data_IF_899301075705
#
_entry.id   IF_899301075705
#
_cell.length_a   1.000
_cell.length_b   1.000
_cell.length_c   1.000
_cell.angle_alpha   90.00
_cell.angle_beta   90.00
_cell.angle_gamma   90.00
#
_symmetry.space_group_name_H-M   'P 1'
#
loop_
_entity.id
_entity.type
_entity.pdbx_description
1 polymer ?
#
# COMPACT_ATOMS: atom_id res chain seq x y z
N UNK A 1 -74.44 -31.29 -7.06
CA UNK A 1 -73.48 -30.92 -7.84
C UNK A 1 -71.77 -31.16 -7.47
N UNK A 2 -71.10 -32.38 -8.35
CA UNK A 2 -69.94 -32.89 -7.90
C UNK A 2 -69.62 -33.33 -7.04
N UNK A 3 -69.64 -35.16 -6.65
CA UNK A 3 -68.80 -35.43 -5.96
C UNK A 3 -67.13 -35.70 -6.58
N UNK A 4 -65.89 -35.90 -5.40
CA UNK A 4 -64.52 -36.53 -5.94
C UNK A 4 -64.23 -36.72 -4.46
N UNK A 5 -63.30 -38.15 -4.39
CA UNK A 5 -62.51 -38.77 -3.37
C UNK A 5 -60.80 -38.28 -3.84
N UNK A 6 -60.01 -37.90 -2.07
CA UNK A 6 -59.12 -39.01 -1.67
C UNK A 6 -57.60 -38.97 -3.05
N UNK A 7 -56.82 -38.41 -2.58
CA UNK A 7 -55.19 -39.20 -2.67
C UNK A 7 -54.43 -39.00 -1.65
N UNK A 8 -53.86 -40.04 -0.96
CA UNK A 8 -52.84 -39.83 0.04
C UNK A 8 -51.38 -40.19 -0.81
N UNK A 9 -50.35 -39.81 -0.50
CA UNK A 9 -48.98 -40.45 -1.05
C UNK A 9 -47.75 -39.66 0.04
N UNK A 10 -47.53 -41.09 0.76
CA UNK A 10 -46.14 -40.70 1.68
C UNK A 10 -44.71 -40.35 0.49
N UNK A 11 -44.18 -39.85 0.48
CA UNK A 11 -43.20 -39.48 -0.11
C UNK A 11 -41.72 -39.68 0.45
N UNK A 12 -40.77 -40.53 0.36
CA UNK A 12 -39.64 -41.49 1.02
C UNK A 12 -38.52 -40.38 1.23
N UNK A 13 -38.24 -40.32 2.42
CA UNK A 13 -36.69 -39.67 2.94
C UNK A 13 -35.70 -40.50 2.51
N UNK A 14 -35.27 -39.71 0.84
CA UNK A 14 -33.79 -40.20 0.83
C UNK A 14 -32.35 -39.35 1.70
N UNK A 15 -32.03 -39.99 2.33
CA UNK A 15 -30.72 -39.26 2.74
C UNK A 15 -29.57 -39.26 1.63
N UNK A 16 -29.36 -37.68 1.64
CA UNK A 16 -28.10 -37.92 0.28
C UNK A 16 -26.60 -37.59 1.46
N UNK A 17 -25.68 -38.29 1.36
CA UNK A 17 -24.52 -37.59 2.36
C UNK A 17 -23.99 -36.21 1.49
N UNK A 18 -23.85 -35.20 2.23
CA UNK A 18 -23.15 -34.44 1.87
C UNK A 18 -21.72 -34.48 1.90
N UNK A 19 -21.87 -34.26 0.75
CA UNK A 19 -20.26 -34.81 0.12
C UNK A 19 -19.60 -33.64 0.53
N UNK A 20 -18.29 -34.17 1.64
CA UNK A 20 -17.61 -32.86 1.87
C UNK A 20 -16.90 -32.74 0.58
N UNK A 21 -16.84 -31.02 0.51
CA UNK A 21 -17.03 -30.93 -0.73
C UNK A 21 -15.57 -30.31 -0.74
N UNK A 22 -15.08 -30.75 -2.03
CA UNK A 22 -13.16 -30.61 -2.54
C UNK A 22 -12.80 -29.19 -2.62
N UNK A 23 -11.40 -28.68 -2.58
CA UNK A 23 -11.01 -27.36 -3.06
C UNK A 23 -11.43 -27.31 -4.49
N UNK A 24 -12.64 -26.96 -4.72
CA UNK A 24 -12.56 -26.22 -6.19
C UNK A 24 -11.82 -24.79 -5.94
N UNK A 25 -10.97 -24.70 -6.61
CA UNK A 25 -10.29 -23.61 -7.10
C UNK A 25 -10.89 -23.00 -7.85
N UNK A 26 -11.55 -21.80 -7.68
CA UNK A 26 -12.53 -21.38 -8.52
C UNK A 26 -11.71 -20.66 -9.58
N UNK A 27 -10.51 -20.32 -9.10
CA UNK A 27 -10.22 -19.42 -10.37
C UNK A 27 -8.65 -20.64 -11.31
N UNK A 28 -9.13 -21.70 -11.50
CA UNK A 28 -8.09 -22.36 -12.12
C UNK A 28 -8.59 -22.38 -13.69
N UNK A 29 -7.46 -21.78 -14.68
CA UNK A 29 -7.52 -21.60 -15.58
C UNK A 29 -7.78 -20.18 -15.85
N UNK A 30 -8.32 -19.36 -15.08
CA UNK A 30 -8.63 -17.68 -15.13
C UNK A 30 -7.25 -16.98 -15.21
N UNK A 31 -6.83 -16.02 -16.25
CA UNK A 31 -5.99 -14.82 -15.88
C UNK A 31 -6.28 -13.78 -14.87
N UNK A 32 -5.03 -13.76 -14.85
CA UNK A 32 -4.90 -12.83 -13.97
C UNK A 32 -5.81 -11.29 -13.37
N UNK A 33 -6.26 -11.14 -14.55
CA UNK A 33 -7.04 -9.82 -14.75
C UNK A 33 -8.72 -10.35 -14.20
N UNK A 34 -8.88 -11.57 -15.23
CA UNK A 34 -10.55 -12.26 -14.95
C UNK A 34 -10.45 -12.08 -13.11
N UNK A 35 -9.51 -12.65 -12.53
CA UNK A 35 -9.28 -13.30 -10.86
C UNK A 35 -9.68 -11.52 -10.41
N UNK A 36 -8.94 -10.47 -10.61
CA UNK A 36 -9.09 -9.15 -10.25
C UNK A 36 -10.39 -8.66 -10.54
N UNK A 37 -10.83 -8.91 -11.32
CA UNK A 37 -12.21 -8.31 -11.59
C UNK A 37 -13.05 -9.17 -10.73
N UNK A 38 -13.31 -10.03 -10.49
CA UNK A 38 -13.93 -11.14 -9.91
C UNK A 38 -13.96 -10.86 -8.07
N UNK A 39 -12.45 -10.17 -7.90
CA UNK A 39 -12.21 -9.72 -6.45
C UNK A 39 -12.73 -8.76 -6.03
N UNK A 40 -12.66 -7.69 -6.97
CA UNK A 40 -12.99 -6.12 -7.24
C UNK A 40 -13.90 -5.68 -7.74
N UNK A 41 -14.91 -6.52 -7.78
CA UNK A 41 -16.46 -6.60 -7.83
C UNK A 41 -16.97 -5.42 -6.95
N UNK A 42 -17.33 -4.33 -7.51
CA UNK A 42 -17.94 -3.63 -6.28
C UNK A 42 -19.43 -4.23 -5.41
N UNK A 43 -20.09 -5.03 -5.66
CA UNK A 43 -21.01 -6.14 -5.08
C UNK A 43 -20.68 -6.84 -3.78
N UNK A 44 -18.88 -6.92 -3.52
CA UNK A 44 -18.17 -8.09 -3.02
C UNK A 44 -17.14 -6.64 -2.06
N UNK A 45 -16.49 -5.63 -3.03
CA UNK A 45 -15.43 -5.55 -2.65
C UNK A 45 -15.62 -4.00 -2.39
N UNK A 46 -15.88 -3.37 -0.86
CA UNK A 46 -16.02 -1.66 -1.38
C UNK A 46 -14.61 -1.14 -0.60
N UNK A 47 -13.98 -0.36 -2.06
CA UNK A 47 -12.09 -0.12 -1.31
C UNK A 47 -12.47 1.29 -0.29
N UNK A 48 -13.57 1.87 0.43
CA UNK A 48 -13.85 3.15 1.09
C UNK A 48 -13.51 2.41 2.45
N UNK A 49 -13.81 1.08 2.64
CA UNK A 49 -13.75 -0.03 3.78
C UNK A 49 -11.97 -0.33 3.94
N UNK A 50 -11.38 -0.12 4.92
CA UNK A 50 -10.34 -0.62 5.43
C UNK A 50 -10.52 -2.52 5.56
N UNK A 51 -9.02 -2.97 5.00
CA UNK A 51 -9.67 -4.60 4.97
C UNK A 51 -9.59 -4.86 6.64
N UNK A 52 -9.44 -4.35 7.93
CA UNK A 52 -9.45 -4.97 8.78
C UNK A 52 -9.67 -3.60 9.93
N UNK A 53 -10.26 -4.32 10.93
CA UNK A 53 -10.35 -3.27 12.05
C UNK A 53 -9.05 -2.18 12.65
N UNK A 54 -7.63 -3.07 12.26
CA UNK A 54 -6.40 -2.93 12.86
C UNK A 54 -5.44 -3.41 11.36
N UNK A 55 -5.23 -2.16 10.97
CA UNK A 55 -4.44 -2.74 9.31
C UNK A 55 -2.90 -2.40 9.82
N UNK A 56 -1.57 -2.75 9.57
CA UNK A 56 -0.61 -2.55 9.93
C UNK A 56 0.34 -2.25 8.49
N UNK A 57 0.35 -1.07 7.50
CA UNK A 57 1.18 -0.83 6.86
C UNK A 57 2.60 -0.87 6.92
N UNK A 58 3.78 -1.82 6.79
CA UNK A 58 5.05 -1.78 6.24
C UNK A 58 5.59 -0.91 5.34
N UNK A 59 6.22 0.49 5.13
CA UNK A 59 6.32 1.47 4.60
C UNK A 59 8.43 0.83 3.99
N UNK A 60 8.47 0.72 3.01
CA UNK A 60 10.14 1.01 2.38
C UNK A 60 10.28 2.40 1.54
N UNK A 61 11.22 2.77 1.58
CA UNK A 61 11.72 4.08 0.70
C UNK A 61 12.83 4.00 0.20
N UNK A 62 12.65 4.09 -1.27
CA UNK A 62 14.15 3.78 -2.41
C UNK A 62 14.32 5.32 -2.87
N UNK A 63 15.05 5.94 -2.31
CA UNK A 63 15.92 7.58 -3.35
C UNK A 63 16.55 7.15 -4.11
N UNK A 64 16.16 7.86 -5.38
CA UNK A 64 16.43 7.63 -6.84
C UNK A 64 17.61 8.82 -7.06
N UNK A 65 17.31 10.29 -6.57
CA UNK A 65 17.62 11.57 -6.51
C UNK A 65 17.58 12.04 -5.55
N UNK A 66 18.76 13.00 -5.16
CA UNK A 66 18.75 14.18 -4.55
C UNK A 66 19.45 15.08 -5.48
N UNK A 67 18.40 16.25 -5.16
CA UNK A 67 19.56 17.53 -5.73
C UNK A 67 19.53 19.15 -4.97
N UNK A 68 20.50 19.72 -4.82
CA UNK A 68 19.97 21.35 -4.37
C UNK A 68 20.05 22.40 -5.43
N UNK A 69 19.17 23.36 -5.38
CA UNK A 69 19.55 24.18 -6.68
C UNK A 69 20.55 25.19 -6.71
N UNK A 70 21.24 25.00 -5.26
CA UNK A 70 22.48 25.67 -5.52
C UNK A 70 23.10 25.25 -3.87
N UNK A 71 24.40 25.61 -3.56
CA UNK A 71 24.98 25.19 -2.28
C UNK A 71 24.76 25.70 -1.09
N UNK A 72 23.57 26.81 -1.69
CA UNK A 72 23.02 27.91 0.17
C UNK A 72 22.01 27.51 0.30
N UNK A 73 21.47 26.65 -0.65
CA UNK A 73 19.50 26.33 -0.51
C UNK A 73 19.84 25.51 0.90
N UNK A 74 18.71 26.01 1.38
CA UNK A 74 18.15 24.63 2.39
C UNK A 74 16.67 23.63 2.04
N UNK A 75 16.52 23.88 0.79
CA UNK A 75 15.86 23.18 -0.39
C UNK A 75 16.18 22.05 -0.88
N UNK A 76 15.96 21.20 -0.90
CA UNK A 76 16.55 19.71 -1.42
C UNK A 76 15.14 19.32 -2.10
N UNK A 77 15.67 18.92 -4.10
CA UNK A 77 14.52 18.24 -4.27
C UNK A 77 14.79 16.88 -4.01
N UNK A 78 14.00 16.02 -3.85
CA UNK A 78 14.02 14.45 -3.36
C UNK A 78 13.12 13.60 -4.62
N UNK A 79 13.73 12.75 -5.20
CA UNK A 79 12.66 11.47 -6.08
C UNK A 79 12.78 10.56 -5.35
N UNK A 80 11.75 9.73 -5.04
CA UNK A 80 12.12 8.15 -4.72
C UNK A 80 10.82 7.24 -5.13
N UNK A 81 11.01 6.41 -4.30
CA UNK A 81 10.19 5.36 -4.57
C UNK A 81 9.39 4.64 -2.88
N UNK A 82 8.23 4.56 -3.55
CA UNK A 82 7.64 4.56 -2.10
C UNK A 82 7.04 2.90 -2.00
N UNK A 83 7.00 1.94 -1.21
CA UNK A 83 6.74 0.73 -1.60
C UNK A 83 5.63 0.56 0.43
N UNK A 84 4.39 0.06 -0.12
CA UNK A 84 3.39 -0.02 0.88
C UNK A 84 3.16 -1.65 1.12
N UNK A 85 3.28 -2.44 1.91
CA UNK A 85 2.76 -3.54 2.17
C UNK A 85 1.57 -3.73 3.47
N UNK A 86 0.58 -3.68 3.20
CA UNK A 86 -0.42 -4.93 4.00
C UNK A 86 -1.12 -5.73 3.55
N UNK A 87 -2.11 -6.08 4.37
CA UNK A 87 -2.86 -7.62 4.29
C UNK A 87 -4.21 -6.73 4.06
N UNK A 88 -4.79 -7.60 3.01
CA UNK A 88 -6.24 -7.54 2.59
C UNK A 88 -6.68 -8.91 2.65
N UNK A 89 -7.69 -9.90 3.65
CA UNK A 89 -8.38 -10.92 3.53
C UNK A 89 -9.21 -10.95 2.36
N UNK A 90 -9.97 -9.98 1.84
CA UNK A 90 -10.71 -9.88 0.56
C UNK A 90 -10.38 -10.16 -0.12
N UNK A 91 -8.83 -9.76 -0.43
CA UNK A 91 -8.25 -10.50 -1.59
C UNK A 91 -7.36 -11.78 -1.71
N UNK A 92 -7.81 -12.44 -1.04
CA UNK A 92 -7.04 -13.99 -1.38
C UNK A 92 -7.79 -14.58 -2.32
N UNK A 93 -6.94 -15.46 -3.00
CA UNK A 93 -7.45 -16.02 -4.19
C UNK A 93 -6.60 -17.17 -4.16
N UNK A 94 -7.08 -18.11 -4.37
CA UNK A 94 -6.31 -19.59 -4.71
C UNK A 94 -6.60 -20.13 -6.66
N UNK A 95 -5.37 -20.11 -7.22
CA UNK A 95 -5.92 -20.76 -8.42
C UNK A 95 -4.52 -22.18 -8.54
N UNK A 96 -4.50 -22.22 -7.86
CA UNK A 96 -3.69 -23.39 -7.30
C UNK A 96 -1.98 -23.06 -8.05
N UNK A 97 -1.67 -22.12 -7.59
CA UNK A 97 -0.06 -21.55 -7.97
C UNK A 97 0.13 -21.04 -9.22
N UNK A 98 -0.82 -21.03 -10.13
CA UNK A 98 -0.61 -20.13 -11.58
C UNK A 98 -0.13 -19.09 -11.36
N UNK A 99 -0.48 -18.30 -10.44
CA UNK A 99 0.25 -16.71 -10.48
C UNK A 99 0.68 -16.69 -9.25
N UNK A 100 1.74 -16.42 -9.18
CA UNK A 100 2.60 -15.70 -7.49
C UNK A 100 2.26 -14.47 -7.23
N UNK A 101 1.73 -13.79 -7.87
CA UNK A 101 1.00 -12.40 -7.83
C UNK A 101 -0.22 -12.18 -8.77
N UNK A 102 -1.01 -11.07 -8.99
CA UNK A 102 -2.34 -10.52 -9.28
C UNK A 102 -1.39 -9.61 -9.77
N UNK A 103 -1.46 -8.97 -11.34
CA UNK A 103 -0.69 -7.41 -11.96
C UNK A 103 -2.05 -6.33 -11.78
N UNK A 104 -2.15 -5.93 -10.81
CA UNK A 104 -3.48 -5.37 -11.28
C UNK A 104 -2.90 -3.38 -11.18
N UNK A 105 -1.69 -3.55 -11.42
CA UNK A 105 -1.63 -1.77 -11.94
C UNK A 105 -2.71 -1.04 -12.51
N UNK A 106 -3.56 -1.35 -13.04
CA UNK A 106 -4.81 -0.87 -13.66
C UNK A 106 -5.86 -1.01 -12.79
N UNK A 107 -6.12 -1.07 -11.95
CA UNK A 107 -7.23 -1.44 -10.69
C UNK A 107 -6.58 -0.68 -9.60
N UNK A 108 -5.89 -0.03 -9.50
CA UNK A 108 -5.48 1.09 -8.36
C UNK A 108 -6.07 1.92 -7.77
N UNK A 109 -7.38 2.09 -9.05
CA UNK A 109 -8.49 2.76 -8.42
C UNK A 109 -9.69 2.44 -8.05
N UNK A 110 -9.40 1.07 -7.91
CA UNK A 110 -10.33 0.24 -7.65
C UNK A 110 -10.11 -0.87 -6.33
N UNK A 111 -9.14 -0.61 -5.64
CA UNK A 111 -8.69 -1.35 -4.36
C UNK A 111 -8.49 -0.17 -3.09
N UNK A 112 -8.47 -0.82 -2.00
CA UNK A 112 -8.79 -0.14 -0.97
C UNK A 112 -7.19 0.58 -0.87
N UNK A 113 -6.09 1.84 -0.76
CA UNK A 113 -5.40 2.15 0.00
C UNK A 113 -5.21 3.12 0.82
N UNK A 114 -4.02 2.83 1.98
CA UNK A 114 -3.49 3.36 3.11
C UNK A 114 -3.29 4.69 2.68
N UNK A 115 -3.76 5.95 3.10
CA UNK A 115 -4.08 7.40 3.02
C UNK A 115 -2.76 7.16 3.88
N UNK A 116 -1.71 8.08 3.16
CA UNK A 116 -0.71 8.31 3.44
C UNK A 116 0.17 9.82 2.91
N UNK A 117 0.54 10.63 4.00
CA UNK A 117 0.77 11.84 3.81
C UNK A 117 2.35 12.26 4.53
N UNK A 118 2.95 13.25 3.73
CA UNK A 118 3.79 13.53 4.44
C UNK A 118 4.31 15.14 5.11
N UNK A 119 4.22 15.23 6.47
CA UNK A 119 4.35 16.15 7.04
C UNK A 119 5.64 16.41 7.46
N UNK A 120 5.63 17.80 7.75
CA UNK A 120 6.60 18.77 8.35
C UNK A 120 7.65 18.91 7.06
N UNK A 121 7.68 20.08 6.47
CA UNK A 121 8.55 20.75 6.10
C UNK A 121 9.04 20.03 3.72
N UNK A 122 7.88 20.41 3.34
CA UNK A 122 7.90 20.89 2.24
C UNK A 122 6.71 20.59 1.12
N UNK A 123 7.35 21.50 -0.28
CA UNK A 123 5.84 21.11 -1.18
C UNK A 123 6.03 20.29 -2.12
N UNK A 124 4.48 19.76 -2.39
CA UNK A 124 5.28 18.53 -3.45
C UNK A 124 5.17 19.37 -4.36
N UNK A 125 5.85 18.72 -5.47
CA UNK A 125 6.53 19.19 -6.94
C UNK A 125 5.12 18.53 -7.77
N UNK A 126 4.08 19.44 -8.33
CA UNK A 126 3.82 19.31 -9.43
C UNK A 126 3.73 18.33 -10.39
N UNK A 127 3.22 16.89 -10.67
CA UNK A 127 1.56 17.24 -10.06
C UNK A 127 1.66 16.11 -8.70
N UNK A 128 0.95 16.41 -8.16
CA UNK A 128 0.26 16.38 -6.54
C UNK A 128 0.08 14.72 -6.40
N UNK A 129 -0.50 14.21 -7.76
CA UNK A 129 -0.66 12.64 -7.72
C UNK A 129 0.15 11.76 -7.69
N UNK A 130 0.44 10.52 -6.89
CA UNK A 130 1.08 10.03 -7.17
C UNK A 130 1.77 9.13 -8.80
N UNK A 131 3.11 8.78 -9.26
CA UNK A 131 2.99 7.86 -10.48
C UNK A 131 2.64 6.25 -9.93
N UNK A 132 1.91 5.61 -10.09
CA UNK A 132 1.79 4.62 -9.62
C UNK A 132 2.94 3.87 -10.10
N UNK A 133 3.76 3.12 -9.43
CA UNK A 133 4.58 2.04 -10.56
C UNK A 133 4.36 0.62 -10.40
N UNK A 134 3.68 -0.20 -9.30
CA UNK A 134 3.16 -1.74 -9.62
C UNK A 134 2.33 -1.54 -8.39
N UNK A 135 1.10 -2.37 -8.31
CA UNK A 135 0.31 -3.14 -7.51
C UNK A 135 0.42 -4.67 -7.57
N UNK A 136 0.48 -5.41 -7.01
CA UNK A 136 0.75 -6.40 -6.75
C UNK A 136 0.10 -7.72 -5.51
N UNK A 137 -1.14 -8.08 -5.95
CA UNK A 137 -1.68 -8.88 -5.11
C UNK A 137 -1.83 -10.05 -5.01
N UNK A 138 -0.82 -10.99 -3.75
CA UNK A 138 -0.32 -12.19 -3.57
C UNK A 138 -1.42 -13.31 -3.19
N UNK A 139 -1.37 -14.56 -3.52
CA UNK A 139 -2.50 -15.35 -2.75
C UNK A 139 -2.95 -14.81 -1.54
N UNK A 140 -2.27 -14.81 -0.55
CA UNK A 140 -2.41 -15.09 0.60
C UNK A 140 -3.58 -13.37 1.01
N UNK A 141 -3.39 -13.16 0.29
CA UNK A 141 -4.11 -11.91 0.62
C UNK A 141 -2.86 -10.47 0.93
N UNK A 142 -1.74 -10.88 0.88
CA UNK A 142 -0.19 -9.46 1.22
C UNK A 142 -0.68 -8.51 -0.08
N UNK A 143 -0.81 -7.25 -0.05
CA UNK A 143 -0.83 -6.26 -1.25
C UNK A 143 0.30 -5.30 -1.01
N UNK A 144 1.22 -5.47 -2.36
CA UNK A 144 2.29 -4.75 -2.04
C UNK A 144 1.97 -3.45 -3.41
N UNK A 145 2.40 -2.38 -2.66
CA UNK A 145 1.63 -1.03 -3.46
C UNK A 145 3.06 -0.24 -3.63
N UNK A 146 3.41 0.18 -4.66
CA UNK A 146 4.66 0.67 -5.21
C UNK A 146 4.74 1.92 -6.51
N UNK A 147 4.62 3.20 -5.19
CA UNK A 147 4.51 4.71 -6.66
C UNK A 147 5.62 5.39 -6.46
N UNK A 148 6.01 6.35 -7.24
CA UNK A 148 7.02 6.85 -7.38
C UNK A 148 6.40 8.55 -6.91
N UNK A 149 7.43 9.38 -6.30
CA UNK A 149 7.05 10.63 -5.66
C UNK A 149 8.36 11.60 -5.59
N UNK A 150 8.27 12.99 -6.04
CA UNK A 150 8.96 13.70 -5.47
C UNK A 150 8.77 15.04 -4.76
N UNK A 151 9.16 15.29 -4.18
CA UNK A 151 9.37 16.14 -3.20
C UNK A 151 10.50 17.54 -3.34
N UNK A 152 9.81 18.93 -2.65
CA UNK A 152 11.14 19.35 -1.98
C UNK A 152 11.01 19.39 -0.26
N UNK A 153 11.89 19.13 0.04
CA UNK A 153 12.74 19.16 1.73
C UNK A 153 12.74 20.11 1.71
N UNK A 154 12.84 21.36 3.69
CA UNK A 154 13.19 22.05 3.80
C UNK A 154 13.84 21.66 4.94
N UNK A 155 15.52 21.38 4.85
CA UNK A 155 16.48 20.93 5.69
C UNK A 155 16.65 21.86 6.42
N UNK A 156 17.66 21.49 7.63
CA UNK A 156 18.34 22.65 8.79
C UNK A 156 19.80 21.98 8.92
N UNK A 157 20.33 23.06 8.78
CA UNK A 157 21.28 23.04 8.71
C UNK A 157 22.22 23.99 10.11
N UNK A 158 23.37 24.10 10.03
CA UNK A 158 24.31 25.05 11.16
C UNK A 158 24.48 26.23 10.67
N UNK A 159 24.11 27.55 10.08
CA UNK A 159 24.69 28.45 9.57
C UNK A 159 26.22 28.92 9.86
N UNK A 160 26.36 28.95 11.47
CA UNK A 160 28.05 29.09 11.84
C UNK A 160 28.80 28.59 11.43
N UNK A 161 28.94 27.55 10.59
CA UNK A 161 29.89 26.96 9.58
C UNK A 161 29.44 26.33 8.16
N UNK A 162 28.50 27.37 7.81
CA UNK A 162 28.37 27.39 6.19
C UNK A 162 29.27 27.81 5.43
N UNK A 163 29.60 26.78 4.64
CA UNK A 163 29.24 26.02 3.70
C UNK A 163 29.50 24.71 4.16
N UNK A 164 30.10 24.55 4.81
CA UNK A 164 30.83 23.08 5.48
C UNK A 164 29.53 22.43 6.51
N UNK A 165 28.23 22.54 6.23
CA UNK A 165 27.16 22.34 7.10
C UNK A 165 26.49 20.84 6.78
N UNK A 166 26.69 19.55 7.65
CA UNK A 166 25.77 18.38 7.27
C UNK A 166 24.15 18.84 7.79
N UNK A 167 24.22 19.18 6.22
CA UNK A 167 22.44 19.25 6.58
C UNK A 167 21.70 17.74 6.83
N UNK A 168 20.51 18.56 7.86
CA UNK A 168 19.45 17.16 8.01
C UNK A 168 18.27 17.34 7.25
N UNK A 169 17.49 16.85 6.47
CA UNK A 169 16.77 16.65 5.84
C UNK A 169 15.26 15.86 6.49
N UNK A 170 14.65 16.31 7.77
CA UNK A 170 13.72 15.45 8.49
C UNK A 170 12.10 15.51 7.29
N UNK A 171 11.93 14.26 7.49
CA UNK A 171 10.66 14.26 6.79
C UNK A 171 9.61 13.15 7.47
N UNK A 172 8.38 13.46 7.63
CA UNK A 172 7.55 12.51 8.40
C UNK A 172 6.77 11.85 7.77
N UNK A 173 6.19 10.45 7.55
CA UNK A 173 4.43 9.90 7.15
C UNK A 173 3.52 9.69 8.02
N UNK A 174 1.86 9.57 7.70
CA UNK A 174 1.35 10.33 8.49
C UNK A 174 0.19 9.76 8.14
N UNK A 175 -0.74 8.70 8.55
CA UNK A 175 -2.37 8.55 7.86
C UNK A 175 -3.01 10.26 8.58
N UNK A 176 -3.79 10.74 7.30
CA UNK A 176 -4.72 11.52 7.62
C UNK A 176 -5.93 11.53 8.54
N UNK A 177 -6.29 10.45 7.71
CA UNK A 177 -7.71 10.18 8.16
C UNK A 177 -8.14 8.94 9.07
N UNK A 178 -6.79 8.48 9.45
CA UNK A 178 -6.92 7.53 10.58
C UNK A 178 -6.29 7.64 11.60
N UNK A 179 -6.42 7.16 12.79
CA UNK A 179 -5.94 6.68 14.26
C UNK A 179 -5.14 5.52 14.17
N UNK A 180 -3.67 5.80 15.17
CA UNK A 180 -3.11 4.63 15.23
C UNK A 180 -3.37 3.52 15.83
N UNK A 181 -4.60 3.46 16.14
CA UNK A 181 -4.88 2.50 16.46
C UNK A 181 -6.12 1.81 15.38
N UNK A 182 -6.49 1.79 14.37
CA UNK A 182 -6.92 1.93 13.06
C UNK A 182 -5.90 1.07 12.27
N UNK A 183 -4.64 2.60 12.23
CA UNK A 183 -3.96 2.33 10.49
C UNK A 183 -2.49 2.29 11.36
N UNK A 184 -1.58 1.35 11.06
CA UNK A 184 -0.30 1.68 11.72
C UNK A 184 0.45 1.76 10.78
N UNK A 185 0.72 2.99 10.30
CA UNK A 185 2.41 2.70 9.58
C UNK A 185 3.37 2.20 10.58
N UNK A 186 4.32 1.48 9.88
CA UNK A 186 5.77 1.56 10.17
C UNK A 186 6.73 0.94 9.25
N UNK A 187 8.03 1.34 9.68
CA UNK A 187 9.16 0.75 8.72
C UNK A 187 9.18 -0.68 8.65
N UNK A 188 9.53 -0.89 7.45
CA UNK A 188 9.98 -2.47 7.14
C UNK A 188 11.25 -2.80 8.02
N UNK A 189 10.80 -4.14 8.55
CA UNK A 189 11.83 -4.48 9.54
C UNK A 189 12.71 -5.39 9.24
N UNK A 190 12.13 -6.39 8.33
CA UNK A 190 12.80 -7.25 7.24
C UNK A 190 14.03 -6.54 6.04
N UNK A 191 13.36 -5.39 5.32
CA UNK A 191 14.08 -4.51 4.35
C UNK A 191 14.82 -3.56 4.93
N UNK A 192 15.68 -2.82 4.45
CA UNK A 192 16.35 -1.66 5.23
C UNK A 192 15.23 -0.80 4.50
N UNK A 193 14.60 0.37 5.71
CA UNK A 193 13.55 0.69 5.50
C UNK A 193 13.78 2.28 4.07
N UNK A 194 15.16 2.65 4.74
CA UNK A 194 15.83 3.65 3.81
C UNK A 194 16.49 2.94 2.86
N UNK A 195 16.57 3.35 1.53
CA UNK A 195 17.91 2.91 0.49
C UNK A 195 18.11 4.13 -0.40
N UNK A 196 19.27 4.33 -0.90
CA UNK A 196 19.63 4.68 -1.86
C UNK A 196 19.84 4.23 -3.33
N UNK A 197 19.49 4.72 -4.16
CA UNK A 197 19.74 3.99 -5.41
C UNK A 197 21.38 3.89 -5.90
N UNK A 198 21.60 2.65 -6.69
CA UNK A 198 23.04 3.03 -6.70
C UNK A 198 23.46 3.94 -8.24
N UNK A 199 22.35 4.39 -8.67
CA UNK A 199 22.67 5.23 -9.46
C UNK A 199 22.18 6.99 -9.01
N UNK A 200 22.05 7.16 -7.89
CA UNK A 200 21.66 8.26 -7.57
C UNK A 200 22.56 9.17 -7.70
N UNK A 201 22.35 10.62 -8.81
CA UNK A 201 22.52 11.24 -9.31
C UNK A 201 23.30 12.60 -8.54
N UNK A 202 24.47 12.43 -8.57
CA UNK A 202 25.18 13.66 -7.59
C UNK A 202 24.87 15.01 -7.87
N UNK A 203 24.13 15.82 -7.64
CA UNK A 203 24.07 17.33 -7.89
C UNK A 203 24.06 17.81 -6.85
N UNK A 204 25.03 18.28 -6.46
CA UNK A 204 25.38 18.80 -4.90
C UNK A 204 25.10 18.53 -3.66
N UNK A 205 24.34 17.18 -3.67
CA UNK A 205 24.78 16.70 -2.30
C UNK A 205 24.09 15.60 -2.69
N UNK A 206 24.58 14.35 -1.42
CA UNK A 206 24.68 13.07 -1.20
C UNK A 206 24.24 12.71 0.10
N UNK A 207 23.48 11.05 0.58
CA UNK A 207 23.03 10.87 1.56
C UNK A 207 23.83 10.47 2.14
N UNK A 208 24.57 11.31 3.46
CA UNK A 208 25.41 10.69 4.33
C UNK A 208 24.89 9.53 5.33
N UNK A 209 23.89 10.18 5.93
CA UNK A 209 22.92 8.74 6.59
C UNK A 209 21.64 9.00 6.45
N UNK A 210 20.69 7.71 7.11
CA UNK A 210 19.93 8.09 7.03
C UNK A 210 19.45 6.99 8.58
N UNK A 211 18.17 7.73 9.12
CA UNK A 211 17.75 7.32 10.61
C UNK A 211 16.39 7.29 10.41
N UNK A 212 15.34 6.45 10.96
CA UNK A 212 14.34 6.07 10.76
C UNK A 212 13.17 6.19 12.06
N UNK A 213 12.31 6.08 12.77
CA UNK A 213 11.54 6.20 13.92
C UNK A 213 10.37 6.40 13.58
N UNK A 214 9.66 6.38 14.96
CA UNK A 214 8.37 7.01 15.11
C UNK A 214 7.81 7.90 15.47
N UNK A 215 6.67 9.16 15.00
CA UNK A 215 6.63 10.25 15.23
C UNK A 215 5.72 9.78 16.59
N UNK A 216 6.73 10.76 17.38
CA UNK A 216 6.28 11.32 18.47
C UNK A 216 5.11 12.25 18.33
N UNK A 217 4.45 12.30 19.33
CA UNK A 217 3.08 13.07 19.31
C UNK A 217 3.17 14.60 18.73
N UNK A 218 4.29 15.03 18.77
CA UNK A 218 4.91 16.96 19.02
C UNK A 218 5.09 16.97 17.37
N UNK A 219 5.48 15.83 16.58
CA UNK A 219 5.74 15.69 15.15
C UNK A 219 4.55 15.24 14.47
N UNK A 220 3.15 15.66 14.74
CA UNK A 220 2.46 14.53 14.16
C UNK A 220 1.39 16.05 13.59
N UNK A 221 0.57 15.79 12.50
CA UNK A 221 -0.21 17.21 11.95
C UNK A 221 -1.03 17.39 13.17
N UNK A 222 -1.82 16.11 13.66
CA UNK A 222 -2.51 16.45 14.45
C UNK A 222 -2.40 17.75 16.02
N UNK A 223 -1.27 17.55 16.05
CA UNK A 223 -0.85 18.41 17.64
C UNK A 223 -0.36 17.71 19.27
#
# INVERSE_FOLDING_TARGET
MWAVLVLTVMGIQVASPFQIGASDNKFLGFSDKQILDYLLDKSRYDKRMRPIDFTVVNVTVLLLTLSSPDESSLKYEVEFLMHQKWYDPRLKFDDAGKHRYLNGLLHTDNIWLPDTYFIKHGEFKYPLIPIHIALRIYPNGSVIYSMRRSMVLNCQGNLHIFPFDNLKCPFALESVSHENTEVELRWSKTEQAIRGATSLRQQNAYLVKNVTGECIRQHTWRG
#
